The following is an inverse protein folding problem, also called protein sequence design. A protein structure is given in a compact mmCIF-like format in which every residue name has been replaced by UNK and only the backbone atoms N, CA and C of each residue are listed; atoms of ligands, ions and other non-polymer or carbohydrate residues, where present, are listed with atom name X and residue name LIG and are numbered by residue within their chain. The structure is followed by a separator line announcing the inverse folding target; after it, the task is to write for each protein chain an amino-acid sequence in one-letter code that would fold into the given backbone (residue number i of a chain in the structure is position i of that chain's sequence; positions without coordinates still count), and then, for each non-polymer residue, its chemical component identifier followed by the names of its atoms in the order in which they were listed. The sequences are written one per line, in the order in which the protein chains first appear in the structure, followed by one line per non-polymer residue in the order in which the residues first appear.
data_IF_118287320828
#
_entry.id   IF_118287320828
#
_cell.length_a   1.000
_cell.length_b   1.000
_cell.length_c   1.000
_cell.angle_alpha   90.00
_cell.angle_beta   90.00
_cell.angle_gamma   90.00
#
_symmetry.space_group_name_H-M   'P 1'
#
loop_
_entity.id
_entity.type
_entity.pdbx_description
1 polymer ?
#
# COMPACT_ATOMS: atom_id res chain seq x y z
N UNK A 1 -4.09 -3.62 -20.81
CA UNK A 1 -2.82 -3.80 -21.03
C UNK A 1 -1.88 -3.10 -20.10
N UNK A 2 -1.70 -1.52 -20.83
CA UNK A 2 -1.49 -0.72 -20.10
C UNK A 2 -1.40 -0.57 -18.68
N UNK A 3 -2.54 -0.54 -18.41
CA UNK A 3 -2.93 -0.19 -16.79
C UNK A 3 -2.93 -1.43 -15.85
N UNK A 4 -2.90 -2.61 -16.33
CA UNK A 4 -2.32 -4.03 -15.46
C UNK A 4 -0.94 -3.66 -15.41
N UNK A 5 -0.29 -3.57 -16.43
CA UNK A 5 1.08 -2.99 -16.01
C UNK A 5 1.55 -1.68 -14.89
N UNK A 6 1.07 -0.77 -15.31
CA UNK A 6 1.13 0.06 -14.19
C UNK A 6 0.35 0.28 -12.75
N UNK A 7 -0.23 -1.22 -12.70
CA UNK A 7 -0.56 -1.92 -11.07
C UNK A 7 0.19 -2.67 -10.81
N UNK A 8 0.78 -3.33 -11.48
CA UNK A 8 2.61 -3.71 -11.05
C UNK A 8 3.47 -2.89 -10.77
N UNK A 9 3.81 -1.89 -11.56
CA UNK A 9 4.62 -1.38 -10.81
C UNK A 9 4.31 -0.23 -9.73
N UNK A 10 2.88 -0.05 -9.26
CA UNK A 10 2.08 -0.02 -8.22
C UNK A 10 2.72 -0.66 -6.74
N UNK A 11 2.77 -1.68 -6.88
CA UNK A 11 2.62 -2.97 -5.79
C UNK A 11 4.32 -2.88 -5.70
N UNK A 12 5.15 -2.62 -6.81
CA UNK A 12 6.63 -2.64 -6.64
C UNK A 12 7.21 -1.39 -5.77
N UNK A 13 6.69 -0.32 -6.43
CA UNK A 13 6.73 0.59 -5.58
C UNK A 13 6.32 0.65 -3.93
N UNK A 14 5.44 0.34 -3.59
CA UNK A 14 5.37 -0.20 -2.14
C UNK A 14 5.79 -0.83 -1.51
N UNK A 15 6.39 -2.03 -2.05
CA UNK A 15 7.86 -2.95 -1.68
C UNK A 15 8.80 -1.77 -1.53
N UNK A 16 9.10 -1.12 -2.44
CA UNK A 16 10.40 -0.33 -2.24
C UNK A 16 10.56 0.72 -1.05
N UNK A 17 9.24 0.72 -0.87
CA UNK A 17 8.85 2.27 0.13
C UNK A 17 9.29 1.38 1.97
N UNK A 18 9.36 0.14 1.72
CA UNK A 18 10.25 -1.17 3.24
C UNK A 18 11.35 -1.17 3.25
N UNK A 19 12.24 -0.91 2.52
CA UNK A 19 13.72 -0.74 2.20
C UNK A 19 14.43 0.24 1.42
N UNK A 20 13.82 1.25 0.66
CA UNK A 20 14.41 2.51 0.29
C UNK A 20 15.72 3.06 1.36
N UNK A 21 16.90 3.39 0.90
CA UNK A 21 17.41 3.97 2.15
C UNK A 21 18.67 2.55 2.27
N UNK A 22 18.14 1.42 2.55
CA UNK A 22 18.55 0.23 3.18
C UNK A 22 19.51 -1.22 1.86
N UNK A 23 19.24 -0.71 0.58
CA UNK A 23 19.59 -1.69 -0.61
C UNK A 23 19.91 -0.56 -1.50
N UNK A 24 21.01 -0.57 -2.17
CA UNK A 24 21.31 -0.30 -3.82
C UNK A 24 20.07 -0.64 -4.41
N UNK A 25 20.52 0.71 -5.71
CA UNK A 25 19.43 1.29 -6.75
C UNK A 25 19.24 -0.42 -7.91
N UNK A 26 20.64 -1.30 -7.58
CA UNK A 26 20.49 -2.25 -8.56
C UNK A 26 19.97 -3.30 -7.64
N UNK A 27 19.63 -3.44 -6.28
CA UNK A 27 19.63 -4.48 -5.39
C UNK A 27 18.16 -4.49 -5.99
N UNK A 28 17.17 -2.78 -5.53
CA UNK A 28 15.77 -2.12 -6.02
C UNK A 28 15.12 -2.91 -7.32
N UNK A 29 16.27 -2.54 -8.61
CA UNK A 29 15.69 -3.14 -9.59
C UNK A 29 15.37 -5.01 -9.76
N UNK A 30 16.43 -5.65 -9.54
CA UNK A 30 16.70 -6.90 -9.16
C UNK A 30 15.26 -7.65 -8.66
N UNK A 31 14.85 -6.69 -7.09
CA UNK A 31 13.41 -6.89 -6.21
C UNK A 31 12.26 -6.76 -6.87
N UNK A 32 12.35 -5.94 -7.72
CA UNK A 32 11.38 -5.40 -8.90
C UNK A 32 11.09 -6.33 -9.93
N UNK A 33 11.69 -6.79 -10.53
CA UNK A 33 12.21 -8.13 -11.35
C UNK A 33 11.19 -9.27 -11.18
N UNK A 34 12.12 -9.50 -9.86
CA UNK A 34 11.36 -11.20 -9.28
C UNK A 34 9.98 -10.66 -8.96
N UNK A 35 9.38 -9.07 -8.62
CA UNK A 35 8.03 -9.30 -7.99
C UNK A 35 7.04 -8.97 -8.87
N UNK A 36 7.22 -8.30 -9.54
CA UNK A 36 6.35 -8.59 -11.18
C UNK A 36 5.81 -10.00 -11.27
N UNK A 37 6.94 -11.12 -11.10
CA UNK A 37 6.59 -12.66 -11.64
C UNK A 37 5.68 -12.66 -10.49
N UNK A 38 5.85 -12.39 -9.10
CA UNK A 38 4.90 -12.78 -7.52
C UNK A 38 3.49 -11.91 -7.99
N UNK A 39 3.45 -11.04 -8.88
CA UNK A 39 2.11 -10.11 -8.59
C UNK A 39 1.77 -10.68 -9.47
N UNK A 40 2.27 -11.21 -11.10
CA UNK A 40 1.23 -11.58 -11.93
C UNK A 40 1.24 -12.99 -11.42
N UNK A 41 2.05 -14.06 -10.77
CA UNK A 41 1.18 -14.96 -10.09
C UNK A 41 -0.36 -14.79 -9.34
N UNK A 42 -0.14 -14.04 -8.39
CA UNK A 42 -0.99 -13.29 -7.47
C UNK A 42 -2.27 -13.35 -8.04
N UNK A 43 -2.34 -11.79 -9.13
CA UNK A 43 -3.20 -11.58 -10.04
C UNK A 43 -4.11 -13.09 -10.54
N UNK A 44 -3.14 -13.83 -10.83
CA UNK A 44 -4.11 -14.81 -12.04
C UNK A 44 -4.72 -16.11 -10.81
N UNK A 45 -4.55 -16.06 -9.90
CA UNK A 45 -4.80 -17.29 -8.86
C UNK A 45 -6.13 -16.05 -8.07
N UNK A 46 -6.28 -14.89 -7.84
CA UNK A 46 -7.30 -14.36 -7.23
C UNK A 46 -8.00 -13.61 -8.27
N UNK A 47 -7.75 -13.84 -9.46
CA UNK A 47 -9.06 -13.07 -10.40
C UNK A 47 -9.14 -14.05 -11.38
N UNK A 48 -8.26 -15.10 -11.58
CA UNK A 48 -8.83 -16.06 -12.69
C UNK A 48 -9.23 -17.69 -12.70
N UNK A 49 -9.02 -17.56 -10.98
CA UNK A 49 -8.98 -19.26 -10.51
C UNK A 49 -10.35 -19.39 -10.15
N UNK A 50 -10.43 -20.02 -9.33
CA UNK A 50 -12.03 -20.55 -8.25
C UNK A 50 -12.50 -19.56 -6.98
N UNK A 51 -11.30 -18.34 -6.65
CA UNK A 51 -11.25 -17.60 -5.94
C UNK A 51 -12.26 -16.47 -6.35
N UNK A 52 -11.42 -15.73 -7.46
CA UNK A 52 -12.37 -14.68 -8.04
C UNK A 52 -12.73 -13.36 -7.90
N UNK A 53 -12.00 -12.90 -7.01
CA UNK A 53 -12.22 -11.81 -6.23
C UNK A 53 -12.57 -10.41 -6.95
N UNK A 54 -13.50 -9.67 -5.95
CA UNK A 54 -14.00 -8.45 -6.19
C UNK A 54 -12.69 -7.53 -6.09
N UNK A 55 -11.67 -6.73 -6.34
CA UNK A 55 -11.04 -5.97 -6.04
C UNK A 55 -10.14 -4.89 -6.95
N UNK A 56 -11.40 -3.91 -7.64
CA UNK A 56 -11.01 -2.87 -8.29
C UNK A 56 -10.32 -2.28 -8.62
N UNK A 57 -10.00 -1.63 -7.27
CA UNK A 57 -9.11 -0.55 -6.75
C UNK A 57 -7.35 -1.31 -5.82
N UNK A 58 -7.52 -2.85 -5.44
CA UNK A 58 -6.29 -3.33 -5.71
C UNK A 58 -5.87 -3.20 -4.28
N UNK A 59 -6.91 -3.43 -3.23
CA UNK A 59 -6.52 -3.06 -1.69
C UNK A 59 -5.60 -4.50 -1.70
N UNK A 60 -6.27 -5.68 -2.21
CA UNK A 60 -5.62 -6.72 -1.94
C UNK A 60 -4.58 -7.31 -3.08
N UNK A 61 -4.57 -7.23 -4.38
CA UNK A 61 -3.64 -7.46 -5.61
C UNK A 61 -2.64 -6.55 -5.45
N UNK A 62 -2.68 -5.22 -4.75
CA UNK A 62 -1.06 -3.91 -4.99
C UNK A 62 -1.39 -4.01 -3.67
N UNK A 63 -2.23 -3.52 -3.18
CA UNK A 63 -1.90 -2.65 -1.67
C UNK A 63 -1.07 -4.05 -0.40
N UNK A 64 -1.96 -5.09 -0.01
CA UNK A 64 -1.84 -5.95 0.71
C UNK A 64 -0.31 -6.82 -0.14
N UNK A 65 -0.45 -7.41 -0.93
CA UNK A 65 0.38 -7.84 -1.51
C UNK A 65 1.90 -7.56 -1.80
N UNK A 66 1.71 -5.81 -2.13
CA UNK A 66 3.03 -5.19 -2.15
C UNK A 66 3.62 -5.03 -0.83
N UNK A 67 2.95 -4.89 0.43
CA UNK A 67 3.13 -4.18 1.36
C UNK A 67 3.96 -5.53 1.76
N UNK A 68 3.52 -6.71 2.38
CA UNK A 68 4.13 -7.94 2.83
C UNK A 68 5.14 -8.26 2.21
N UNK A 69 5.52 -8.22 0.56
CA UNK A 69 6.36 -8.61 -0.13
C UNK A 69 7.47 -7.68 0.52
N UNK A 70 7.34 -6.52 0.31
CA UNK A 70 8.66 -5.52 0.99
C UNK A 70 9.00 -5.65 2.28
N UNK A 71 7.56 -6.13 3.46
CA UNK A 71 8.09 -6.49 4.66
C UNK A 71 8.70 -7.99 4.63
N UNK A 72 8.57 -8.49 4.53
CA UNK A 72 9.09 -10.05 4.30
C UNK A 72 10.30 -10.05 3.83
N UNK A 73 10.59 -9.03 2.47
CA UNK A 73 12.04 -8.88 2.15
C UNK A 73 12.88 -8.20 3.15
N UNK A 74 12.13 -7.01 3.42
CA UNK A 74 13.41 -6.31 4.60
C UNK A 74 13.19 -6.95 6.04
N UNK A 75 12.79 -7.97 6.07
CA UNK A 75 12.95 -8.60 7.51
C UNK A 75 13.83 -9.66 7.21
N UNK A 76 14.37 -10.44 6.07
CA UNK A 76 15.50 -10.92 5.56
C UNK A 76 16.67 -10.44 5.35
N UNK A 77 16.68 -9.23 5.23
CA UNK A 77 17.70 -8.29 4.72
C UNK A 77 17.96 -7.44 5.64
N UNK A 78 17.14 -7.37 6.68
CA UNK A 78 17.40 -6.62 7.84
C UNK A 78 18.65 -7.13 8.96
N UNK A 79 18.73 -8.20 8.91
CA UNK A 79 19.66 -9.38 9.97
C UNK A 79 20.69 -8.98 9.63
N UNK A 80 21.55 -8.59 8.32
CA UNK A 80 22.30 -7.88 7.86
C UNK A 80 23.12 -6.44 8.81
N UNK A 81 21.82 -5.71 8.61
CA UNK A 81 22.32 -4.47 8.91
C UNK A 81 22.12 -3.52 10.29
N UNK A 82 23.18 -2.81 10.85
CA UNK A 82 23.10 -2.18 11.93
C UNK A 82 21.67 -1.41 12.01
N UNK A 83 21.22 -1.51 13.74
CA UNK A 83 20.42 -1.00 14.06
C UNK A 83 20.57 0.64 14.61
N UNK A 84 19.88 1.86 13.93
CA UNK A 84 19.94 3.12 14.39
C UNK A 84 20.65 3.98 13.72
N UNK A 85 20.58 3.89 12.09
CA UNK A 85 21.77 4.40 11.06
C UNK A 85 21.18 6.33 11.62
N UNK A 86 21.95 6.74 11.92
CA UNK A 86 21.74 8.36 11.91
C UNK A 86 20.86 9.09 10.73
N UNK A 87 21.19 8.51 9.50
CA UNK A 87 20.89 9.00 8.07
C UNK A 87 19.31 8.39 8.10
N UNK A 88 18.29 7.16 9.24
CA UNK A 88 17.17 6.86 8.72
C UNK A 88 16.62 6.92 9.23
N UNK A 89 16.24 8.64 9.42
CA UNK A 89 14.86 9.96 9.37
C UNK A 89 14.97 10.52 8.93
N UNK A 90 13.44 11.10 8.38
CA UNK A 90 13.26 12.02 7.24
C UNK A 90 13.76 13.64 7.45
N UNK A 91 14.05 13.97 6.82
CA UNK A 91 14.42 15.36 6.45
C UNK A 91 13.35 16.38 6.41
N UNK A 92 13.58 17.74 6.54
CA UNK A 92 12.82 18.59 6.35
C UNK A 92 12.24 19.02 4.87
N UNK A 93 13.64 18.83 3.96
CA UNK A 93 13.24 19.00 2.57
C UNK A 93 12.17 17.43 2.23
N UNK A 94 12.68 16.12 2.48
CA UNK A 94 12.10 14.98 2.19
C UNK A 94 10.37 15.25 2.57
N UNK A 95 10.23 15.45 4.06
CA UNK A 95 9.00 15.95 4.64
C UNK A 95 7.76 16.58 3.13
N UNK A 96 8.51 17.72 2.67
CA UNK A 96 7.99 18.57 1.87
C UNK A 96 7.56 18.09 0.32
N UNK A 97 8.43 17.35 0.26
CA UNK A 97 8.38 16.32 -1.46
C UNK A 97 7.54 15.12 -0.67
N UNK A 98 7.86 14.87 0.09
CA UNK A 98 6.35 13.55 0.53
C UNK A 98 5.63 14.28 0.48
N UNK A 99 5.01 15.94 0.85
CA UNK A 99 3.75 16.34 0.99
C UNK A 99 3.61 16.54 -0.60
N UNK A 100 4.23 17.20 -1.27
CA UNK A 100 3.98 16.82 -2.57
C UNK A 100 2.90 16.15 -3.03
N UNK A 101 4.00 14.70 -3.20
CA UNK A 101 3.41 13.80 -3.10
C UNK A 101 2.01 12.99 -2.95
N UNK A 102 2.01 12.88 -1.99
CA UNK A 102 0.82 13.06 -1.06
C UNK A 102 -0.46 14.02 -1.99
N UNK A 103 -0.31 15.12 -1.72
CA UNK A 103 -1.28 15.58 -2.83
C UNK A 103 -1.52 15.48 -3.96
N UNK A 104 -0.20 15.00 -4.71
CA UNK A 104 -0.86 14.30 -5.90
C UNK A 104 -1.44 12.95 -5.91
N UNK A 105 -1.25 11.95 -4.79
CA UNK A 105 -2.21 10.61 -4.62
C UNK A 105 -3.59 11.58 -4.19
N UNK A 106 -3.49 11.88 -3.16
CA UNK A 106 -5.04 12.73 -3.36
C UNK A 106 -5.64 12.89 -4.27
N UNK A 107 -5.15 13.60 -5.23
CA UNK A 107 -5.58 14.16 -6.62
C UNK A 107 -5.95 12.78 -7.39
N UNK A 108 -5.38 12.41 -7.59
CA UNK A 108 -5.58 11.12 -8.56
C UNK A 108 -5.78 9.63 -8.25
N UNK A 109 -5.88 9.53 -6.49
CA UNK A 109 -6.54 8.21 -5.99
C UNK A 109 -8.26 7.45 -6.57
N UNK A 110 -8.80 8.83 -6.61
CA UNK A 110 -10.49 8.23 -7.65
C UNK A 110 -10.02 7.58 -8.99
N UNK A 111 -9.21 8.42 -9.77
CA UNK A 111 -8.72 7.75 -10.81
C UNK A 111 -7.69 6.51 -10.48
N UNK A 112 -7.20 6.16 -9.91
CA UNK A 112 -6.36 4.86 -10.10
C UNK A 112 -7.15 4.04 -9.61
N UNK A 113 -8.64 3.88 -8.29
CA UNK A 113 -9.56 2.94 -7.97
C UNK A 113 -10.67 2.87 -9.06
N UNK A 114 -10.37 4.01 -9.78
CA UNK A 114 -11.72 3.50 -10.98
C UNK A 114 -11.12 2.90 -12.36
N UNK A 115 -9.64 2.82 -12.41
CA UNK A 115 -8.98 2.85 -13.53
C UNK A 115 -8.98 1.45 -14.16
N UNK A 116 -9.42 0.11 -13.86
CA UNK A 116 -9.21 -1.00 -14.12
C UNK A 116 -11.02 -1.05 -14.61
N UNK A 117 -11.59 -0.23 -14.11
CA UNK A 117 -12.76 -0.33 -14.44
C UNK A 117 -13.67 -0.16 -15.73
N UNK A 118 -13.88 -1.01 -16.20
CA UNK A 118 -14.75 -1.05 -17.73
C UNK A 118 -15.39 0.73 -18.22
N UNK A 119 -14.77 1.19 -19.31
CA UNK A 119 -15.38 2.37 -18.90
C UNK A 119 -16.22 3.08 -20.08
N UNK A 120 -17.12 1.41 -20.32
CA UNK A 120 -18.81 1.87 -20.73
C UNK A 120 -19.83 2.18 -20.04
N UNK A 121 -19.10 1.53 -18.45
CA UNK A 121 -20.27 1.76 -17.82
C UNK A 121 -19.83 3.23 -16.67
N UNK A 122 -20.48 4.48 -16.82
CA UNK A 122 -19.90 5.52 -16.32
C UNK A 122 -20.27 5.65 -15.28
N UNK A 123 -21.67 5.26 -14.88
CA UNK A 123 -22.45 5.15 -13.44
C UNK A 123 -21.66 4.54 -12.40
N UNK A 124 -21.61 3.46 -12.64
CA UNK A 124 -20.85 2.69 -11.21
C UNK A 124 -19.21 3.11 -11.45
N UNK A 125 -18.57 3.78 -12.56
CA UNK A 125 -17.28 4.74 -12.27
C UNK A 125 -17.15 5.69 -11.45
N UNK A 126 -18.07 6.23 -11.84
CA UNK A 126 -18.88 7.46 -10.42
C UNK A 126 -19.02 7.23 -9.20
N UNK A 127 -19.35 6.13 -8.90
CA UNK A 127 -19.76 5.42 -7.13
C UNK A 127 -18.12 5.42 -6.88
N UNK A 128 -17.12 4.42 -7.78
CA UNK A 128 -16.14 4.19 -7.22
C UNK A 128 -15.31 5.50 -6.89
N UNK A 129 -15.46 6.18 -7.74
CA UNK A 129 -14.90 7.99 -7.26
C UNK A 129 -15.21 8.35 -6.50
N UNK A 130 -16.50 8.38 -6.31
CA UNK A 130 -17.36 9.14 -4.96
C UNK A 130 -17.07 8.34 -3.73
N UNK A 131 -17.14 7.46 -3.93
CA UNK A 131 -16.52 6.48 -2.17
C UNK A 131 -15.08 6.37 -1.96
N UNK A 132 -13.96 6.95 -2.97
CA UNK A 132 -12.87 6.61 -2.83
C UNK A 132 -12.89 8.20 -2.33
N UNK A 133 -13.34 9.26 -2.79
CA UNK A 133 -13.09 10.57 -2.36
C UNK A 133 -14.19 10.89 -1.02
N UNK A 134 -14.71 9.42 -0.38
CA UNK A 134 -15.42 9.76 0.78
C UNK A 134 -14.41 9.17 1.53
N UNK A 135 -13.59 7.88 1.33
CA UNK A 135 -13.07 7.04 2.30
C UNK A 135 -11.45 7.94 2.25
N UNK A 136 -11.18 8.78 1.51
CA UNK A 136 -10.51 9.80 1.46
C UNK A 136 -10.17 10.43 2.40
N UNK A 137 -11.60 11.47 2.31
CA UNK A 137 -11.79 12.27 3.56
C UNK A 137 -12.03 11.56 5.00
N UNK A 138 -12.57 10.52 5.03
CA UNK A 138 -13.18 9.61 6.55
C UNK A 138 -11.33 9.17 7.26
N UNK A 139 -10.77 9.04 6.21
CA UNK A 139 -8.83 8.87 6.85
C UNK A 139 -8.65 9.93 6.90
N UNK A 140 -8.57 10.77 6.36
CA UNK A 140 -7.87 12.45 6.82
C UNK A 140 -8.64 12.91 8.09
N UNK A 141 -9.52 13.00 8.07
CA UNK A 141 -10.36 13.48 9.68
C UNK A 141 -9.90 12.32 10.82
N UNK A 142 -10.00 11.26 10.53
CA UNK A 142 -9.20 10.35 11.57
C UNK A 142 -7.67 10.51 11.88
N UNK A 143 -7.12 10.15 10.62
CA UNK A 143 -5.14 10.79 10.89
C UNK A 143 -5.70 12.72 11.58
N UNK A 144 -5.76 13.33 11.48
CA UNK A 144 -5.53 14.29 12.22
C UNK A 144 -6.03 14.88 13.55
N UNK A 145 -7.09 13.83 13.57
CA UNK A 145 -7.57 13.70 15.06
C UNK A 145 -7.03 12.64 15.96
N UNK A 146 -6.22 11.89 15.06
CA UNK A 146 -6.13 11.21 16.53
C UNK A 146 -4.28 11.26 16.49
N UNK A 147 -3.95 11.72 15.17
CA UNK A 147 -2.67 12.59 15.56
C UNK A 147 -2.18 13.55 16.74
N UNK A 148 -3.29 14.57 16.83
CA UNK A 148 -3.29 15.42 17.49
C UNK A 148 -3.59 14.94 19.52
N UNK A 149 -4.38 14.15 19.42
CA UNK A 149 -4.79 13.02 20.51
C UNK A 149 -3.92 12.33 20.87
N UNK A 150 -3.05 11.49 19.81
CA UNK A 150 -1.76 10.45 20.54
C UNK A 150 -0.89 11.15 20.84
N UNK A 151 -0.15 12.57 20.17
CA UNK A 151 0.84 13.23 20.26
C UNK A 151 0.76 14.29 20.73
N UNK A 152 0.03 15.43 20.96
CA UNK A 152 -0.19 16.57 21.54
C UNK A 152 0.05 17.53 20.33
N UNK A 153 0.25 16.99 18.85
CA UNK A 153 0.73 17.69 17.47
C UNK A 153 0.45 16.79 16.85
N UNK A 154 0.51 17.85 15.56
CA UNK A 154 0.35 16.58 14.03
C UNK A 154 2.02 16.40 13.82
N UNK A 155 1.99 14.78 13.18
CA UNK A 155 2.98 14.30 12.96
C UNK A 155 2.81 13.99 11.59
N UNK A 156 3.99 14.21 10.78
CA UNK A 156 4.14 14.49 9.58
C UNK A 156 3.65 13.47 8.74
N UNK A 157 4.41 11.90 9.07
CA UNK A 157 4.27 11.03 8.92
C UNK A 157 2.37 10.12 8.83
N UNK A 158 1.89 10.71 9.77
CA UNK A 158 0.58 10.54 9.85
C UNK A 158 -0.31 11.63 8.64
N UNK A 159 0.44 12.97 8.55
CA UNK A 159 -0.30 13.61 7.54
C UNK A 159 0.10 12.72 6.45
N UNK A 160 1.39 12.92 5.81
CA UNK A 160 1.29 12.18 4.73
C UNK A 160 0.88 11.07 4.18
N UNK A 161 0.93 10.34 5.06
CA UNK A 161 0.61 8.67 4.92
C UNK A 161 -0.91 8.08 5.63
N UNK A 162 -1.15 8.38 6.74
CA UNK A 162 -2.55 7.76 7.22
C UNK A 162 -3.82 8.71 6.41
N UNK A 163 -3.71 10.02 6.02
CA UNK A 163 -4.40 10.58 5.50
C UNK A 163 -5.19 9.84 4.15
N UNK A 164 -4.07 8.89 3.35
CA UNK A 164 -4.44 8.00 2.17
C UNK A 164 -4.65 7.03 2.71
N UNK A 165 -5.01 6.49 3.75
CA UNK A 165 -5.39 4.97 4.08
C UNK A 165 -6.79 4.09 3.93
N UNK A 166 -7.61 5.49 3.53
CA UNK A 166 -8.53 5.69 3.05
C UNK A 166 -8.93 5.44 1.43
N UNK A 167 -7.92 5.37 1.02
CA UNK A 167 -8.09 5.16 -0.10
C UNK A 167 -7.00 3.82 -0.65
N UNK A 168 -6.59 3.06 -0.02
CA UNK A 168 -5.88 1.77 0.00
C UNK A 168 -7.06 0.85 0.21
N UNK A 169 -8.10 1.01 1.71
CA UNK A 169 -9.15 0.15 2.27
C UNK A 169 -9.76 0.01 1.18
N UNK A 170 -10.42 1.30 0.56
CA UNK A 170 -11.81 1.39 -0.11
C UNK A 170 -11.89 0.90 -1.35
N UNK A 171 -10.56 -0.05 -1.81
CA UNK A 171 -10.31 0.01 -3.39
C UNK A 171 -11.09 -1.48 -3.36
N UNK A 172 -11.04 -2.20 -2.49
CA UNK A 172 -12.04 -3.60 -3.01
C UNK A 172 -13.29 -3.66 -2.51
N UNK A 173 -14.06 -2.96 -1.71
CA UNK A 173 -15.26 -2.24 -1.60
C UNK A 173 -15.85 -1.23 -2.17
N UNK A 174 -14.78 -0.41 -3.16
CA UNK A 174 -15.30 1.13 -3.88
C UNK A 174 -16.73 0.61 -4.29
N UNK A 175 -16.77 -0.30 -5.43
CA UNK A 175 -17.50 -0.67 -6.51
C UNK A 175 -18.97 -1.34 -5.25
N UNK A 176 -18.75 -1.56 -4.57
CA UNK A 176 -19.90 -2.40 -3.74
C UNK A 176 -20.75 -1.52 -2.91
N UNK A 177 -20.45 -0.76 -2.19
CA UNK A 177 -21.01 0.19 -1.74
C UNK A 177 -21.81 1.24 -1.81
N UNK A 178 -23.20 0.64 -1.68
CA UNK A 178 -24.01 2.14 -2.03
C UNK A 178 -24.55 3.59 -1.32
N UNK A 179 -23.73 2.69 0.00
CA UNK A 179 -24.57 4.22 0.84
C UNK A 179 -23.04 4.82 0.94
N UNK A 180 -22.85 6.51 1.17
CA UNK A 180 -21.73 7.06 1.88
C UNK A 180 -21.22 6.84 3.07
N UNK A 181 -21.98 6.53 3.57
CA UNK A 181 -22.10 6.63 5.04
C UNK A 181 -20.69 5.55 5.10
N UNK A 182 -21.03 4.19 4.47
CA UNK A 182 -20.38 3.27 4.55
C UNK A 182 -18.82 3.67 4.05
N UNK A 183 -18.69 4.13 2.94
CA UNK A 183 -17.62 4.46 2.23
C UNK A 183 -16.53 5.54 3.16
N UNK A 184 -17.31 6.66 3.78
CA UNK A 184 -16.90 7.27 5.30
C UNK A 184 -16.18 5.93 6.10
N UNK A 185 -17.18 5.37 6.27
CA UNK A 185 -16.69 4.52 7.89
C UNK A 185 -15.65 3.62 7.76
N UNK A 186 -15.23 3.56 6.56
CA UNK A 186 -14.11 2.76 5.65
C UNK A 186 -13.25 3.47 6.07
N UNK A 187 -13.10 4.42 5.43
CA UNK A 187 -12.04 5.63 5.65
C UNK A 187 -11.86 5.78 7.04
N UNK A 188 -12.37 6.02 8.04
CA UNK A 188 -12.54 6.44 9.41
C UNK A 188 -11.65 5.45 10.27
N UNK A 189 -12.02 4.52 9.99
CA UNK A 189 -11.17 3.13 10.49
C UNK A 189 -9.82 3.13 9.96
N UNK A 190 -10.21 3.09 8.72
CA UNK A 190 -8.72 2.70 7.99
C UNK A 190 -7.70 3.87 8.77
N UNK A 191 -7.97 5.01 8.23
CA UNK A 191 -7.36 6.11 8.83
C UNK A 191 -6.99 6.07 10.35
N UNK A 192 -7.89 5.49 10.93
CA UNK A 192 -7.41 4.93 12.57
C UNK A 192 -6.67 3.95 12.60
N UNK A 193 -6.25 3.15 11.65
CA UNK A 193 -5.83 1.75 12.39
C UNK A 193 -4.25 2.20 11.64
N UNK A 194 -4.14 3.35 10.71
CA UNK A 194 -2.86 3.84 9.74
C UNK A 194 -2.35 4.19 10.75
N UNK A 195 -2.82 5.40 11.54
CA UNK A 195 -2.33 6.41 12.43
C UNK A 195 -1.76 4.97 13.67
N UNK A 196 -2.22 4.25 14.61
CA UNK A 196 -1.89 3.58 15.65
C UNK A 196 -0.80 3.24 15.13
N UNK A 197 -0.62 2.27 13.86
CA UNK A 197 0.35 1.66 13.42
C UNK A 197 1.57 2.82 13.40
N UNK A 198 1.56 3.78 13.34
CA UNK A 198 2.46 4.76 12.74
C UNK A 198 2.82 4.78 13.99
N UNK A 199 1.98 5.29 15.47
CA UNK A 199 1.76 5.81 16.55
C UNK A 199 2.77 4.14 17.44
N UNK A 200 2.53 2.95 17.10
CA UNK A 200 3.07 2.22 18.12
C UNK A 200 3.44 0.93 17.59
N UNK A 201 3.31 0.78 16.15
CA UNK A 201 3.56 -0.61 15.82
C UNK A 201 4.90 -0.38 15.16
N UNK A 202 5.05 0.85 14.50
CA UNK A 202 6.73 0.41 13.73
C UNK A 202 7.63 0.46 14.46
N UNK A 203 7.49 0.84 15.82
CA UNK A 203 8.96 0.66 16.54
C UNK A 203 8.74 -0.83 16.88
N UNK A 204 7.52 -1.28 16.97
CA UNK A 204 7.37 -2.92 17.67
C UNK A 204 8.33 -3.74 16.43
N UNK A 205 8.01 -3.52 15.26
CA UNK A 205 8.37 -3.79 14.00
C UNK A 205 10.39 -4.11 13.88
N UNK A 206 10.76 -2.95 14.09
CA UNK A 206 11.89 -2.35 14.23
C UNK A 206 12.59 -3.36 15.30
N UNK A 207 11.85 -3.39 16.14
CA UNK A 207 13.10 -4.26 17.13
C UNK A 207 12.69 -6.05 16.81
N UNK A 208 12.06 -6.10 16.21
CA UNK A 208 11.92 -7.39 15.35
C UNK A 208 12.91 -7.46 14.04
N UNK A 209 13.50 -6.74 13.82
CA UNK A 209 14.19 -6.41 12.63
C UNK A 209 13.55 -6.34 11.39
N UNK A 210 12.68 -6.41 11.65
CA UNK A 210 11.51 -5.45 10.18
C UNK A 210 11.58 -4.11 10.21
N UNK A 211 12.43 -3.59 9.08
CA UNK A 211 12.91 -1.91 8.66
C UNK A 211 11.67 -1.84 8.07
N UNK A 212 11.17 -1.22 7.92
CA UNK A 212 9.69 -0.11 7.37
C UNK A 212 10.21 1.13 6.97
N UNK A 213 11.00 1.61 5.91
CA UNK A 213 11.67 3.20 6.42
C UNK A 213 10.53 4.41 5.32
N UNK A 214 9.53 3.95 4.88
CA UNK A 214 8.23 4.57 4.59
C UNK A 214 7.17 4.15 5.60
N UNK A 215 6.64 3.12 6.25
CA UNK A 215 5.77 3.06 6.77
C UNK A 215 4.50 2.54 6.32
N UNK A 216 5.15 1.40 5.14
CA UNK A 216 4.10 1.18 4.10
C UNK A 216 3.35 -0.18 4.65
N UNK A 217 3.38 -1.03 5.80
CA UNK A 217 2.88 -1.78 6.59
C UNK A 217 1.29 -0.86 7.13
N UNK A 218 1.50 0.46 7.44
CA UNK A 218 0.74 1.19 7.97
C UNK A 218 -0.16 2.44 7.04
N UNK A 219 0.29 2.27 5.66
CA UNK A 219 -0.68 2.89 5.02
C UNK A 219 -1.39 2.07 3.94
N UNK A 220 -0.58 0.77 3.51
CA UNK A 220 -0.75 -0.41 2.15
C UNK A 220 -1.06 -1.52 3.04
N UNK A 221 -0.07 -2.53 4.04
CA UNK A 221 -0.72 -3.46 4.60
C UNK A 221 -1.57 -3.60 5.03
N UNK A 222 -1.75 -3.18 6.49
CA UNK A 222 -3.38 -3.07 7.24
C UNK A 222 -4.24 -2.50 6.70
N UNK A 223 -4.65 -1.48 6.18
CA UNK A 223 -5.62 -1.01 5.64
C UNK A 223 -5.36 -1.61 4.18
N UNK A 224 -4.96 -2.22 3.33
CA UNK A 224 -5.35 -3.29 2.57
C UNK A 224 -6.01 -4.57 2.91
N UNK A 225 -5.28 -4.95 3.82
CA UNK A 225 -5.86 -6.32 4.59
C UNK A 225 -7.46 -6.12 4.64
N UNK A 226 -7.56 -4.76 5.58
CA UNK A 226 -8.79 -4.28 5.91
C UNK A 226 -9.90 -4.25 5.15
N UNK A 227 -9.22 -3.67 4.14
CA UNK A 227 -10.02 -3.36 2.72
C UNK A 227 -10.88 -4.85 1.75
N UNK A 228 -9.72 -5.65 1.80
CA UNK A 228 -10.20 -7.29 1.62
C UNK A 228 -11.25 -7.18 2.44
N UNK A 229 -11.69 -7.57 3.83
CA UNK A 229 -12.28 -7.81 5.05
C UNK A 229 -13.36 -7.34 4.54
N UNK A 230 -13.80 -6.15 4.55
CA UNK A 230 -14.62 -5.01 4.36
C UNK A 230 -15.05 -5.21 3.19
N UNK A 231 -15.09 -5.70 2.06
CA UNK A 231 -15.30 -5.83 0.89
C UNK A 231 -16.09 -7.30 0.98
N UNK A 232 -15.37 -8.19 1.98
CA UNK A 232 -16.07 -9.55 2.31
C UNK A 232 -17.42 -9.02 2.70
N UNK A 233 -17.14 -8.47 4.01
CA UNK A 233 -18.63 -8.25 4.52
C UNK A 233 -19.70 -7.10 3.93
N UNK A 234 -19.09 -6.50 2.92
CA UNK A 234 -19.98 -5.68 2.03
C UNK A 234 -21.18 -6.25 0.98
N UNK A 235 -20.13 -7.49 0.53
CA UNK A 235 -20.65 -8.33 -0.45
C UNK A 235 -21.64 -9.43 0.13
N UNK A 236 -21.18 -9.78 1.29
CA UNK A 236 -22.16 -10.62 2.34
C UNK A 236 -23.76 -9.90 2.55
N UNK A 237 -23.50 -8.96 2.86
CA UNK A 237 -24.75 -8.04 3.72
C UNK A 237 -25.47 -7.33 2.70
N UNK A 238 -25.36 -7.07 1.66
CA UNK A 238 -26.01 -6.66 0.27
C UNK A 238 -26.34 -7.73 -0.18
N UNK A 239 -27.90 -8.22 -0.11
CA UNK A 239 -28.64 -9.03 -0.98
C UNK A 239 -28.74 -8.19 -2.33
N UNK A 240 -27.35 -8.11 -3.10
CA UNK A 240 -27.17 -7.58 -4.56
C UNK A 240 -27.91 -8.02 -5.22
N UNK A 241 -29.07 -7.73 -5.85
CA UNK A 241 -29.16 -8.16 -7.27
C UNK A 241 -28.58 -6.77 -7.89
N UNK A 242 -28.87 -7.77 -9.59
CA UNK A 242 -27.38 -6.68 -9.96
C UNK A 242 -27.85 -5.47 -10.21
N UNK A 243 -28.81 -5.29 -10.42
CA UNK A 243 -29.65 -3.78 -10.78
C UNK A 243 -28.90 -2.98 -8.96
N UNK A 244 -29.03 -3.09 -8.27
CA UNK A 244 -28.42 -2.50 -6.77
C UNK A 244 -27.00 -2.41 -7.27
N UNK A 245 -26.04 -2.68 -7.51
CA UNK A 245 -24.83 -2.62 -7.87
C UNK A 245 -24.27 -2.06 -9.57
N UNK A 246 -25.47 -1.84 -9.87
CA UNK A 246 -25.45 -1.23 -11.67
C UNK A 246 -24.36 -1.83 -12.47
N UNK A 247 -23.60 -3.29 -12.27
CA UNK A 247 -22.82 -4.58 -12.72
C UNK A 247 -23.89 -4.94 -13.71
N UNK A 248 -24.71 -4.55 -14.42
CA UNK A 248 -25.67 -5.16 -15.11
C UNK A 248 -24.70 -5.68 -16.60
N UNK A 249 -23.18 -5.52 -16.63
CA UNK A 249 -22.27 -6.39 -17.52
C UNK A 249 -21.42 -7.44 -16.99
N UNK A 250 -21.67 -7.35 -15.60
CA UNK A 250 -21.24 -8.83 -14.93
C UNK A 250 -22.28 -9.64 -14.50
N UNK A 251 -22.48 -11.27 -15.38
CA UNK A 251 -23.25 -12.39 -15.25
C UNK A 251 -23.13 -12.72 -14.02
N UNK A 252 -23.95 -11.83 -12.89
CA UNK A 252 -23.99 -12.60 -11.50
C UNK A 252 -25.15 -13.57 -11.27
N UNK A 253 -25.87 -14.32 -12.83
CA UNK A 253 -26.70 -15.05 -12.74
C UNK A 253 -26.19 -16.71 -11.73
N UNK A 254 -25.23 -16.66 -11.68
CA UNK A 254 -24.35 -17.99 -11.04
C UNK A 254 -23.59 -17.69 -10.04
N UNK A 255 -23.89 -16.32 -9.59
CA UNK A 255 -22.66 -15.51 -8.36
C UNK A 255 -23.89 -16.07 -6.74
N UNK A 256 -23.06 -16.82 -6.45
CA UNK A 256 -23.65 -16.97 -4.58
C UNK A 256 -22.71 -16.08 -3.32
N UNK A 257 -23.33 -14.95 -3.43
CA UNK A 257 -22.99 -13.90 -2.73
C UNK A 257 -22.76 -13.98 -0.99
N UNK A 258 -23.45 -15.12 -1.17
CA UNK A 258 -23.25 -15.89 0.39
C UNK A 258 -21.72 -16.45 0.90
N UNK A 259 -21.40 -17.18 -0.58
CA UNK A 259 -19.93 -17.81 -0.96
C UNK A 259 -19.05 -17.00 -1.58
N UNK A 260 -19.19 -15.45 -2.40
CA UNK A 260 -18.32 -14.80 -2.34
C UNK A 260 -17.80 -14.63 -1.09
N UNK A 261 -18.72 -13.71 -0.22
CA UNK A 261 -17.77 -12.94 1.09
C UNK A 261 -16.59 -13.77 1.23
N UNK A 262 -16.72 -15.44 1.58
CA UNK A 262 -15.91 -16.33 1.87
C UNK A 262 -14.79 -16.39 1.17
N UNK A 263 -15.19 -16.02 0.14
CA UNK A 263 -13.92 -16.11 -1.41
C UNK A 263 -13.18 -14.93 -0.96
N UNK A 264 -13.56 -13.49 -0.82
CA UNK A 264 -13.26 -12.11 -0.69
C UNK A 264 -12.24 -12.62 0.52
N UNK A 265 -12.77 -13.20 1.56
CA UNK A 265 -11.56 -13.51 2.79
C UNK A 265 -10.16 -14.24 2.18
N UNK A 266 -10.60 -15.66 1.38
CA UNK A 266 -9.57 -16.24 1.15
C UNK A 266 -8.68 -15.40 -0.11
N UNK A 267 -8.95 -14.48 -0.48
CA UNK A 267 -8.41 -13.79 -1.71
C UNK A 267 -7.55 -13.20 -0.64
N UNK A 268 -7.78 -12.58 -0.04
CA UNK A 268 -6.96 -11.57 0.77
C UNK A 268 -6.11 -12.43 1.28
N UNK A 269 -6.17 -13.67 2.19
CA UNK A 269 -4.94 -14.30 2.61
C UNK A 269 -4.00 -14.97 1.59
N UNK A 270 -4.79 -15.14 0.66
CA UNK A 270 -4.15 -15.59 -0.30
C UNK A 270 -3.13 -14.68 -1.05
N UNK A 271 -3.62 -13.76 -1.38
CA UNK A 271 -2.46 -12.62 -2.04
C UNK A 271 -1.21 -12.31 -0.46
N UNK A 272 -1.92 -11.79 0.76
CA UNK A 272 -1.13 -11.84 1.60
C UNK A 272 0.15 -13.04 1.73
N UNK A 273 -0.08 -14.42 1.37
CA UNK A 273 0.66 -15.63 1.73
C UNK A 273 1.69 -15.27 0.23
N UNK A 274 0.87 -14.71 -0.78
CA UNK A 274 1.69 -14.58 -1.97
C UNK A 274 2.71 -13.59 -1.84
N UNK A 275 2.15 -12.46 -1.26
CA UNK A 275 3.32 -11.48 -1.01
C UNK A 275 4.70 -11.76 0.01
N UNK A 276 4.14 -12.47 1.07
CA UNK A 276 4.88 -12.78 1.97
C UNK A 276 6.02 -13.84 1.02
N UNK A 277 5.69 -14.80 0.41
CA UNK A 277 6.57 -15.45 -0.41
C UNK A 277 7.32 -15.29 -0.98
N UNK A 278 6.90 -13.93 -2.14
CA UNK A 278 7.52 -13.25 -3.30
C UNK A 278 8.69 -12.75 -2.44
N UNK A 279 7.87 -12.07 -1.34
CA UNK A 279 9.40 -11.45 -0.15
C UNK A 279 10.65 -12.17 0.09
N UNK A 280 9.27 -13.19 0.66
CA UNK A 280 11.52 -13.89 1.02
C UNK A 280 12.09 -14.28 -0.13
N UNK A 281 11.73 -14.14 -1.15
CA UNK A 281 12.78 -15.07 -2.69
C UNK A 281 13.49 -13.81 -2.96
N UNK A 282 12.64 -12.53 -2.83
CA UNK A 282 13.33 -11.18 -2.60
C UNK A 282 14.39 -11.14 -2.03
N UNK A 283 14.32 -10.94 -1.08
CA UNK A 283 15.01 -10.75 0.52
C UNK A 283 16.16 -11.85 0.54
N UNK A 284 15.89 -13.06 0.37
CA UNK A 284 17.21 -14.43 -0.02
C UNK A 284 17.88 -13.53 -1.12
N UNK A 285 17.36 -13.66 -2.04
CA UNK A 285 17.95 -12.90 -3.51
C UNK A 285 18.90 -11.72 -3.16
N UNK A 286 18.89 -10.63 -2.72
CA UNK A 286 19.34 -9.66 -2.00
C UNK A 286 20.15 -9.91 -1.06
N UNK A 287 19.96 -10.84 -0.34
CA UNK A 287 20.89 -11.36 0.91
C UNK A 287 22.18 -12.39 0.12
N UNK A 288 22.10 -13.04 -0.92
CA UNK A 288 23.35 -13.07 -1.75
C UNK A 288 23.88 -12.33 -2.48
N UNK A 289 23.27 -11.45 -2.95
CA UNK A 289 23.88 -10.23 -3.95
C UNK A 289 24.86 -9.54 -2.86
N UNK A 290 24.58 -8.96 -1.87
CA UNK A 290 24.96 -8.39 -0.96
C UNK A 290 26.37 -8.24 -0.80
N UNK A 291 27.20 -7.45 -1.01
CA UNK A 291 28.93 -7.46 -0.98
C UNK A 291 29.00 -6.57 0.16
N UNK A 292 29.79 -7.03 1.16
CA UNK A 292 29.71 -6.08 2.08
C UNK A 292 30.57 -4.43 1.89
N UNK A 293 29.72 -3.71 1.50
CA UNK A 293 30.27 -2.53 1.19
C UNK A 293 30.33 -1.69 2.54
N UNK A 294 30.70 -1.11 3.35
CA UNK A 294 30.67 -0.18 4.15
C UNK A 294 30.35 1.63 3.60
N UNK A 295 29.12 1.26 2.92
CA UNK A 295 28.06 2.21 2.30
C UNK A 295 27.28 2.84 2.89
N UNK A 296 26.78 4.17 3.45
CA UNK A 296 25.60 4.64 4.06
C UNK A 296 25.16 4.59 2.79
N UNK A 297 24.01 4.14 2.29
CA UNK A 297 22.80 3.67 1.65
C UNK A 297 21.89 5.10 1.23
N UNK A 298 21.85 5.77 2.77
CA UNK A 298 20.93 6.56 3.25
C UNK A 298 21.79 8.01 2.40
N UNK A 299 22.82 7.95 2.03
CA UNK A 299 23.76 8.72 1.51
C UNK A 299 23.61 8.91 -0.11
N UNK A 300 22.73 9.93 -0.82
CA UNK A 300 22.63 9.82 -2.26
C UNK A 300 24.05 10.34 -3.15
N UNK A 301 24.95 11.03 -2.40
CA UNK A 301 26.52 11.06 -3.20
C UNK A 301 26.98 9.80 -3.24
N UNK A 302 26.87 9.03 -2.99
CA UNK A 302 27.50 7.30 -3.42
C UNK A 302 26.47 6.88 -4.67
N UNK A 303 25.60 7.22 -5.37
CA UNK A 303 24.85 6.74 -6.14
C UNK A 303 24.44 7.83 -6.98
N UNK A 304 24.74 9.38 -6.94
CA UNK A 304 24.54 10.84 -7.63
C UNK A 304 25.02 11.51 -7.98
N UNK A 305 25.62 11.80 -8.73
CA UNK A 305 26.53 12.98 -8.89
C UNK A 305 25.76 14.31 -8.29
N UNK A 306 26.18 14.84 -7.37
CA UNK A 306 25.02 15.99 -6.44
C UNK A 306 26.06 16.99 -6.58
N UNK A 307 26.13 17.90 -6.78
CA UNK A 307 26.29 19.61 -6.97
C UNK A 307 26.04 20.28 -5.82
N UNK A 308 26.58 19.74 -4.29
CA UNK A 308 26.51 20.43 -3.11
C UNK A 308 27.04 21.72 -2.76
N UNK A 309 27.04 22.90 -2.92
CA UNK A 309 27.59 24.04 -2.64
C UNK A 309 28.35 23.65 -1.19
N UNK A 310 29.51 23.83 -0.93
CA UNK A 310 30.12 23.56 0.08
C UNK A 310 29.33 24.56 1.10
N UNK A 311 29.03 24.11 2.25
CA UNK A 311 28.58 24.63 3.21
C UNK A 311 29.89 25.51 4.47
N UNK A 312 29.67 26.93 4.24
CA UNK A 312 30.58 27.60 4.69
C UNK A 312 30.71 27.08 5.72
N UNK A 313 32.20 26.16 6.21
CA UNK A 313 32.28 25.62 7.33
C UNK A 313 33.38 24.54 7.86
N UNK A 314 33.54 23.66 7.20
CA UNK A 314 33.74 21.79 6.57
C UNK A 314 35.82 22.36 6.23
N UNK A 315 36.38 23.24 7.33
CA UNK A 315 38.00 23.28 7.07
C UNK A 315 38.47 21.48 6.68
N UNK A 316 39.22 21.68 5.63
CA UNK A 316 39.52 20.45 5.42
C UNK A 316 40.31 20.44 6.40
N UNK A 317 40.41 19.36 7.23
CA UNK A 317 41.59 18.43 8.03
C UNK A 317 42.42 16.93 7.38
#
# INVERSE_FOLDING_TARGET
MFTKASFAVAAVLISFGAIIGRVSPLELLVMGIIEVIGYTLNEAIIFNGPINVYDVGGSMNIHTFGAYCGLACSAIIGLRQRVGEKNAVPSYISCIFGMIGTLFLWLFWPSFNSGAFEATLQYQRMIIITNTVLSLTGSCIAAFCLSILIRNKLNMDDVLNATLAGGVAIGAASSLITNPAGALAVGLISGSISTLGYAKLSEKLARWHIYDTCGINNLHGMPGLFGGLSSAVFISAYNLTPLNIGLATVDFSNVDFSKQGALQVAGTFISLGIGLATGAVCGGVLYLLYKVENTDFFEDEHFWEMHVEPTEGTKQH
#
